data_IF_235461866764
#
_entry.id   IF_235461866764
#
_cell.length_a   1.000
_cell.length_b   1.000
_cell.length_c   1.000
_cell.angle_alpha   90.00
_cell.angle_beta   90.00
_cell.angle_gamma   90.00
#
_symmetry.space_group_name_H-M   'P 1'
#
loop_
_entity.id
_entity.type
_entity.pdbx_description
1 polymer ?
#
# COMPACT_ATOMS: atom_id res chain seq x y z
N UNK A 1 -29.39 -3.47 -5.50
CA UNK A 1 -29.24 -4.52 -3.75
C UNK A 1 -27.88 -4.36 -3.05
N UNK A 2 -27.50 -2.92 -2.67
CA UNK A 2 -25.71 -2.73 -2.96
C UNK A 2 -26.00 -3.30 -1.64
N UNK A 3 -26.49 -2.85 -0.42
CA UNK A 3 -26.19 -3.96 0.80
C UNK A 3 -25.90 -5.69 0.98
N UNK A 4 -26.54 -5.77 0.32
CA UNK A 4 -26.68 -7.61 0.11
C UNK A 4 -25.72 -7.85 0.05
N UNK A 5 -24.67 -7.30 -1.05
CA UNK A 5 -23.82 -7.33 -2.00
C UNK A 5 -22.53 -6.83 -0.77
N UNK A 6 -22.45 -6.01 0.20
CA UNK A 6 -21.41 -5.68 0.70
C UNK A 6 -21.52 -6.84 1.96
N UNK A 7 -22.69 -6.65 2.40
CA UNK A 7 -23.04 -8.02 3.48
C UNK A 7 -22.03 -9.36 3.38
N UNK A 8 -22.61 -9.80 1.91
CA UNK A 8 -21.81 -11.25 1.66
C UNK A 8 -19.98 -11.16 1.89
N UNK A 9 -19.97 -10.10 1.28
CA UNK A 9 -18.42 -9.64 0.90
C UNK A 9 -17.87 -9.31 2.37
N UNK A 10 -17.97 -8.32 3.19
CA UNK A 10 -17.89 -8.51 4.41
C UNK A 10 -18.01 -9.85 5.06
N UNK A 11 -18.93 -10.84 5.21
CA UNK A 11 -18.73 -12.11 5.97
C UNK A 11 -17.45 -12.63 5.18
N UNK A 12 -17.61 -13.21 3.89
CA UNK A 12 -16.36 -13.45 3.34
C UNK A 12 -14.63 -12.69 4.31
N UNK A 13 -14.68 -11.66 3.97
CA UNK A 13 -13.83 -10.83 4.33
C UNK A 13 -12.73 -10.81 6.14
N UNK A 14 -14.16 -11.03 6.73
CA UNK A 14 -14.30 -11.44 7.91
C UNK A 14 -14.00 -12.88 8.30
N UNK A 15 -14.62 -13.56 7.73
CA UNK A 15 -14.04 -15.06 7.96
C UNK A 15 -12.67 -15.41 7.22
N UNK A 16 -11.95 -14.48 6.79
CA UNK A 16 -10.57 -15.11 5.78
C UNK A 16 -9.38 -13.78 6.85
N UNK A 17 -10.10 -12.85 7.37
CA UNK A 17 -9.30 -12.10 8.20
C UNK A 17 -9.06 -13.07 9.43
N UNK A 18 -10.31 -13.75 10.12
CA UNK A 18 -10.64 -14.62 11.75
C UNK A 18 -9.22 -15.98 11.08
N UNK A 19 -9.28 -16.40 9.83
CA UNK A 19 -9.03 -17.95 9.45
C UNK A 19 -7.45 -17.20 9.59
N UNK A 20 -6.93 -15.94 9.46
CA UNK A 20 -5.21 -15.29 9.28
C UNK A 20 -4.83 -15.24 10.45
N UNK A 21 -5.86 -14.45 11.35
CA UNK A 21 -5.67 -14.37 13.12
C UNK A 21 -5.05 -15.96 13.87
N UNK A 22 -6.18 -16.69 13.44
CA UNK A 22 -5.84 -17.62 14.34
C UNK A 22 -4.53 -18.32 13.95
N UNK A 23 -4.25 -17.85 12.80
CA UNK A 23 -2.97 -18.87 11.84
C UNK A 23 -1.79 -18.33 12.40
N UNK A 24 -2.03 -16.74 12.84
CA UNK A 24 -1.15 -16.26 13.59
C UNK A 24 -0.72 -16.46 14.90
N UNK A 25 -1.92 -16.64 15.72
CA UNK A 25 -1.88 -16.81 16.92
C UNK A 25 -1.57 -18.53 17.05
N UNK A 26 -1.47 -19.40 16.38
CA UNK A 26 -1.21 -20.97 16.41
C UNK A 26 0.24 -20.42 16.29
N UNK A 27 0.74 -19.91 15.78
CA UNK A 27 2.19 -19.58 15.52
C UNK A 27 3.19 -19.05 16.46
N UNK A 28 2.23 -18.41 17.75
CA UNK A 28 2.64 -17.63 18.91
C UNK A 28 3.23 -15.64 18.24
N UNK A 29 2.71 -15.73 17.43
CA UNK A 29 2.28 -13.93 16.83
C UNK A 29 1.79 -13.68 18.15
N UNK A 30 2.34 -12.57 18.18
CA UNK A 30 1.42 -11.61 19.06
C UNK A 30 1.01 -10.35 18.28
N UNK A 31 -1.02 -10.12 18.13
CA UNK A 31 -1.13 -9.34 17.32
C UNK A 31 -0.25 -8.12 17.32
N UNK A 32 0.18 -7.61 17.95
CA UNK A 32 1.06 -6.35 18.05
C UNK A 32 2.22 -6.55 17.35
N UNK A 33 2.75 -7.60 16.95
CA UNK A 33 4.20 -7.51 16.18
C UNK A 33 3.73 -7.74 14.50
N UNK A 34 2.17 -7.50 14.62
CA UNK A 34 1.75 -7.77 12.54
C UNK A 34 0.57 -6.59 12.61
N UNK A 35 1.49 -5.93 12.72
CA UNK A 35 0.71 -3.99 12.59
C UNK A 35 -0.32 -4.35 11.29
N UNK A 36 -0.08 -5.45 10.21
CA UNK A 36 -0.35 -5.26 9.06
C UNK A 36 -1.84 -5.57 9.09
N UNK A 37 -2.38 -7.09 9.98
CA UNK A 37 -3.39 -7.67 10.45
C UNK A 37 -4.34 -6.94 11.71
N UNK A 38 -3.81 -6.25 12.31
CA UNK A 38 -4.15 -5.10 13.13
C UNK A 38 -4.38 -4.17 11.89
N UNK A 39 -4.25 -3.39 11.38
CA UNK A 39 -4.76 -2.24 10.27
C UNK A 39 -5.80 -2.93 9.80
N UNK A 40 -6.18 -4.15 9.07
CA UNK A 40 -7.23 -5.06 8.33
C UNK A 40 -7.81 -5.35 9.08
N UNK A 41 -7.69 -6.20 10.72
CA UNK A 41 -9.14 -5.86 11.56
C UNK A 41 -9.82 -4.49 11.93
N UNK A 42 -9.14 -4.00 12.30
CA UNK A 42 -9.48 -2.27 12.36
C UNK A 42 -10.49 -1.85 11.38
N UNK A 43 -9.69 -1.66 10.33
CA UNK A 43 -10.86 -1.17 9.60
C UNK A 43 -11.94 -2.05 9.21
N UNK A 44 -11.57 -3.28 9.24
CA UNK A 44 -13.21 -4.06 8.88
C UNK A 44 -13.79 -3.74 10.02
N UNK A 45 -13.35 -3.64 11.41
CA UNK A 45 -14.58 -3.21 12.10
C UNK A 45 -14.87 -1.90 12.16
N UNK A 46 -14.87 -0.89 11.72
CA UNK A 46 -15.40 0.41 11.23
C UNK A 46 -15.86 0.53 10.06
N UNK A 47 -15.81 -0.34 9.01
CA UNK A 47 -16.15 -0.50 7.81
C UNK A 47 -17.53 -1.09 7.88
N UNK A 48 -17.32 -2.15 8.60
CA UNK A 48 -18.63 -3.36 8.62
C UNK A 48 -19.82 -3.01 9.57
N UNK A 49 -19.34 -1.50 10.74
CA UNK A 49 -20.35 -1.22 11.70
C UNK A 49 -21.13 -0.07 10.90
N UNK A 50 -20.63 0.90 10.04
CA UNK A 50 -21.19 1.50 9.05
C UNK A 50 -21.94 1.46 7.90
N UNK A 51 -21.90 0.12 7.54
CA UNK A 51 -22.27 -0.11 6.55
C UNK A 51 -23.22 -0.97 6.69
N UNK A 52 -23.45 -1.50 8.48
CA UNK A 52 -24.61 -2.01 9.11
C UNK A 52 -25.28 -1.16 9.14
N UNK A 53 -25.18 0.14 10.31
CA UNK A 53 -26.01 1.04 10.43
C UNK A 53 -26.54 1.95 8.93
N UNK A 54 -25.87 2.11 7.51
CA UNK A 54 -26.62 2.40 6.61
C UNK A 54 -27.52 1.69 6.10
N UNK A 55 -27.45 0.32 6.17
CA UNK A 55 -28.17 -0.47 5.47
C UNK A 55 -29.46 -0.82 6.30
N UNK A 56 -29.39 -0.81 7.89
CA UNK A 56 -30.65 -0.49 9.01
C UNK A 56 -31.36 0.43 8.60
N UNK A 57 -30.66 1.65 8.49
CA UNK A 57 -31.58 3.07 7.75
C UNK A 57 -32.08 2.65 6.86
N UNK A 58 -31.82 2.78 5.61
CA UNK A 58 -32.14 2.29 4.49
C UNK A 58 -33.15 1.34 4.07
N UNK A 59 -33.09 0.02 5.07
CA UNK A 59 -33.77 -0.69 5.40
C UNK A 59 -35.22 -0.52 6.11
N UNK A 60 -35.25 0.92 6.65
CA UNK A 60 -35.87 1.32 7.44
C UNK A 60 -37.29 2.18 6.46
N UNK A 61 -36.15 3.08 5.84
CA UNK A 61 -36.66 4.27 4.63
C UNK A 61 -37.57 3.50 3.93
N UNK A 62 -37.13 2.04 3.29
CA UNK A 62 -37.97 1.11 2.64
C UNK A 62 -39.19 0.61 2.98
N UNK A 63 -39.47 0.36 4.36
CA UNK A 63 -40.88 0.14 4.79
C UNK A 63 -41.43 1.42 5.08
N UNK A 64 -40.93 2.88 5.17
CA UNK A 64 -41.83 4.04 4.76
C UNK A 64 -42.36 3.96 6.52
N UNK A 65 -43.31 4.51 6.48
CA UNK A 65 -44.13 5.17 7.95
C UNK A 65 -43.56 3.64 8.95
N UNK A 66 -44.30 2.41 8.77
CA UNK A 66 -44.17 1.71 9.43
C UNK A 66 -42.82 1.18 9.65
N UNK A 67 -42.43 1.80 9.42
CA UNK A 67 -40.34 1.45 9.58
C UNK A 67 -40.14 1.72 10.91
N UNK A 68 -40.97 2.80 11.44
CA UNK A 68 -40.33 3.29 12.84
C UNK A 68 -41.82 2.69 14.06
N UNK A 69 -42.13 1.40 13.43
CA UNK A 69 -43.22 1.34 14.46
C UNK A 69 -42.42 0.30 15.11
N UNK A 70 -42.60 -0.46 16.24
CA UNK A 70 -41.65 -1.62 17.08
C UNK A 70 -41.99 -2.50 16.59
N UNK A 71 -43.17 -2.80 16.12
CA UNK A 71 -43.28 -4.18 15.69
C UNK A 71 -42.42 -4.74 14.19
N UNK A 72 -41.68 -3.57 13.54
CA UNK A 72 -40.91 -4.08 12.55
C UNK A 72 -39.90 -4.33 13.02
N UNK A 73 -39.17 -4.19 14.30
CA UNK A 73 -38.06 -4.20 14.83
C UNK A 73 -36.67 -3.83 14.56
N UNK A 74 -36.75 -3.09 13.33
CA UNK A 74 -35.50 -2.33 12.50
C UNK A 74 -35.31 -1.10 13.61
N UNK A 75 -36.22 -0.36 14.44
CA UNK A 75 -35.91 0.69 15.24
C UNK A 75 -35.20 0.27 16.89
N UNK A 76 -35.44 -1.06 16.92
CA UNK A 76 -34.59 -1.31 17.82
C UNK A 76 -33.25 -2.40 17.69
N UNK A 77 -33.20 -2.34 16.04
CA UNK A 77 -32.19 -3.58 16.15
C UNK A 77 -30.91 -2.17 15.59
N UNK A 78 -31.51 -1.82 15.33
CA UNK A 78 -30.60 0.21 15.04
C UNK A 78 -29.93 0.36 16.16
N UNK A 79 -30.89 0.45 17.24
CA UNK A 79 -30.67 1.43 18.34
C UNK A 79 -29.27 0.65 19.12
N UNK A 80 -29.74 -1.15 18.94
CA UNK A 80 -28.85 -1.47 19.72
C UNK A 80 -27.33 -2.09 18.80
N UNK A 81 -27.54 -1.73 17.53
CA UNK A 81 -26.08 -1.68 17.08
C UNK A 81 -25.42 -0.34 16.75
N UNK A 82 -25.87 0.58 16.74
CA UNK A 82 -25.26 2.48 17.11
C UNK A 82 -24.37 1.76 18.13
N UNK A 83 -24.03 1.15 19.18
CA UNK A 83 -22.69 1.20 19.97
C UNK A 83 -21.95 0.36 19.46
N UNK A 84 -21.99 -0.15 18.12
CA UNK A 84 -20.79 -1.09 17.55
C UNK A 84 -19.69 0.05 17.41
N UNK A 85 -20.18 1.39 16.98
CA UNK A 85 -19.26 2.58 16.33
C UNK A 85 -18.61 3.02 17.53
N UNK A 86 -18.64 3.27 18.71
CA UNK A 86 -18.24 3.55 19.80
C UNK A 86 -17.00 2.44 20.69
N UNK A 87 -17.52 0.55 20.64
CA UNK A 87 -16.85 -0.26 21.45
C UNK A 87 -15.96 -0.25 20.62
N UNK A 88 -15.21 -1.28 21.88
CA UNK A 88 -13.33 -1.39 21.52
C UNK A 88 -12.58 -0.20 20.86
N UNK A 89 -13.00 1.13 20.55
CA UNK A 89 -12.43 2.59 19.85
C UNK A 89 -13.43 2.90 19.20
N UNK A 90 -13.47 4.00 19.23
CA UNK A 90 -14.37 4.65 18.05
C UNK A 90 -14.00 4.24 16.57
N UNK A 91 -14.73 4.32 16.02
CA UNK A 91 -14.12 3.89 14.47
C UNK A 91 -13.24 5.04 13.45
N UNK A 92 -13.37 5.67 14.25
CA UNK A 92 -12.32 7.17 13.33
C UNK A 92 -10.90 6.33 13.86
N UNK A 93 -10.87 6.56 15.13
CA UNK A 93 -9.62 6.15 16.10
C UNK A 93 -9.06 4.66 15.15
N UNK A 94 -10.11 3.68 15.37
CA UNK A 94 -9.62 2.63 14.33
C UNK A 94 -9.10 2.40 12.60
N UNK A 95 -9.75 3.73 12.29
CA UNK A 95 -9.22 3.62 11.06
C UNK A 95 -7.93 4.96 10.67
N UNK A 96 -7.59 5.37 12.37
CA UNK A 96 -6.05 6.26 12.53
C UNK A 96 -5.08 4.67 12.68
N UNK A 97 -5.34 4.02 13.21
CA UNK A 97 -4.40 2.71 12.99
C UNK A 97 -4.30 2.25 11.72
N UNK A 98 -4.91 2.34 11.12
CA UNK A 98 -5.21 1.68 9.46
C UNK A 98 -4.23 3.14 8.31
N UNK A 99 -4.38 4.31 8.84
CA UNK A 99 -3.51 4.96 8.32
C UNK A 99 -2.26 5.00 8.81
N UNK A 100 -1.82 4.64 9.73
CA UNK A 100 -0.68 4.61 10.36
C UNK A 100 0.42 3.62 9.73
N UNK A 101 -0.43 2.22 9.52
CA UNK A 101 -0.08 1.34 8.95
C UNK A 101 0.38 1.82 7.05
N UNK A 102 -0.70 1.86 6.51
CA UNK A 102 -0.67 2.63 5.32
C UNK A 102 0.30 3.47 4.98
N UNK A 103 0.77 4.52 5.97
CA UNK A 103 1.89 4.98 5.83
C UNK A 103 3.32 5.00 6.20
N UNK A 104 3.08 3.65 6.63
CA UNK A 104 4.33 2.99 7.28
C UNK A 104 5.01 2.63 6.07
N UNK A 105 3.62 1.76 5.26
CA UNK A 105 4.38 0.60 4.25
C UNK A 105 4.50 1.99 2.81
N UNK A 106 3.64 3.08 2.64
CA UNK A 106 4.25 4.13 1.46
C UNK A 106 5.33 4.56 1.82
N UNK A 107 6.03 5.26 2.66
CA UNK A 107 7.08 4.89 3.24
C UNK A 107 8.01 4.42 3.47
N UNK A 108 8.36 3.06 3.45
CA UNK A 108 9.06 1.70 2.72
C UNK A 108 9.66 1.60 1.64
N UNK A 109 8.05 2.00 0.59
CA UNK A 109 8.24 1.66 -0.81
C UNK A 109 9.31 2.78 -1.07
N UNK A 110 8.60 4.33 -0.81
CA UNK A 110 9.62 5.54 -0.78
C UNK A 110 11.21 5.16 -0.80
N UNK A 111 11.25 5.09 0.20
CA UNK A 111 12.76 4.83 0.70
C UNK A 111 13.53 3.62 -0.28
N UNK A 112 12.96 2.59 -0.35
CA UNK A 112 13.09 1.46 -1.44
C UNK A 112 13.51 1.97 -2.93
N UNK A 113 12.81 2.92 -3.33
CA UNK A 113 12.79 3.88 -5.17
C UNK A 113 14.31 4.26 -4.55
N UNK A 114 13.93 5.52 -3.58
CA UNK A 114 15.13 6.48 -3.55
C UNK A 114 16.25 5.91 -3.52
N UNK A 115 16.78 5.01 -2.86
CA UNK A 115 17.90 4.04 -2.71
C UNK A 115 18.07 3.11 -3.68
N UNK A 116 17.36 2.85 -4.26
CA UNK A 116 17.41 2.12 -5.59
C UNK A 116 17.69 3.22 -6.93
N UNK A 117 17.11 4.25 -6.92
CA UNK A 117 17.19 5.35 -7.80
C UNK A 117 18.68 6.06 -7.64
N UNK A 118 19.54 6.39 -6.07
CA UNK A 118 20.23 6.36 -5.79
C UNK A 118 21.69 5.56 -6.19
N UNK A 119 21.36 4.17 -5.67
CA UNK A 119 22.25 2.55 -6.37
C UNK A 119 22.62 3.01 -7.98
N UNK A 120 21.84 3.02 -8.67
CA UNK A 120 21.43 3.35 -9.89
C UNK A 120 23.01 4.35 -10.92
N UNK A 121 21.99 5.55 -10.07
CA UNK A 121 23.00 6.98 -10.50
C UNK A 121 24.29 6.46 -10.12
N UNK A 122 24.60 6.27 -9.01
CA UNK A 122 26.05 5.83 -8.71
C UNK A 122 26.76 4.78 -9.38
N UNK A 123 25.99 4.01 -9.83
CA UNK A 123 26.47 2.85 -10.99
C UNK A 123 26.79 3.19 -12.41
N UNK A 124 25.92 4.00 -12.69
CA UNK A 124 25.98 4.65 -14.28
C UNK A 124 26.96 5.75 -14.15
N UNK A 125 27.41 6.53 -13.15
CA UNK A 125 28.42 7.48 -12.96
C UNK A 125 29.93 6.48 -13.09
N UNK A 126 30.01 5.42 -11.95
CA UNK A 126 31.22 4.67 -12.26
C UNK A 126 31.37 4.32 -13.80
N UNK A 127 30.51 3.70 -14.26
CA UNK A 127 30.64 3.00 -15.24
C UNK A 127 30.71 3.79 -16.82
N UNK A 128 30.17 5.36 -16.46
CA UNK A 128 30.84 6.05 -17.55
C UNK A 128 32.51 6.85 -17.36
N UNK A 129 32.70 6.93 -16.06
CA UNK A 129 34.32 7.32 -15.69
C UNK A 129 34.97 5.97 -16.67
N UNK A 130 34.37 4.49 -16.30
CA UNK A 130 35.58 3.97 -17.10
C UNK A 130 35.51 4.43 -18.59
N UNK A 131 34.28 4.00 -19.12
CA UNK A 131 33.76 4.10 -20.80
C UNK A 131 34.98 5.48 -21.06
N UNK A 132 34.74 6.45 -20.66
CA UNK A 132 35.33 8.07 -21.00
C UNK A 132 37.10 7.92 -20.98
N UNK A 133 37.56 6.71 -20.15
CA UNK A 133 38.86 6.36 -19.84
C UNK A 133 39.35 5.56 -20.80
N UNK A 134 38.33 4.35 -21.41
CA UNK A 134 38.85 3.52 -22.44
C UNK A 134 38.81 4.39 -24.11
N UNK A 135 37.94 5.58 -23.81
CA UNK A 135 37.75 5.86 -25.47
C UNK A 135 39.31 7.23 -25.46
N UNK A 136 39.20 7.96 -24.22
CA UNK A 136 40.30 8.62 -24.70
C UNK A 136 41.75 7.99 -24.71
N UNK A 137 42.33 6.74 -24.16
CA UNK A 137 43.10 5.89 -24.35
C UNK A 137 43.35 5.31 -25.70
N UNK A 138 42.19 5.32 -26.29
CA UNK A 138 41.96 4.76 -27.72
C UNK A 138 41.99 5.72 -28.41
N UNK A 139 41.69 7.35 -28.33
CA UNK A 139 41.64 8.30 -28.93
C UNK A 139 43.20 8.62 -28.97
N UNK A 140 44.28 8.66 -28.15
CA UNK A 140 45.82 9.02 -27.79
C UNK A 140 46.16 7.92 -28.62
N UNK A 141 45.87 6.33 -28.76
CA UNK A 141 46.41 5.37 -29.67
C UNK A 141 46.84 6.21 -31.55
N UNK A 142 45.46 6.41 -31.64
CA UNK A 142 45.44 6.95 -33.50
C UNK A 142 46.07 8.30 -33.34
N UNK A 143 46.29 9.27 -32.23
CA UNK A 143 46.80 10.48 -32.59
C UNK A 143 48.28 10.68 -32.47
N UNK A 144 48.93 9.35 -31.58
CA UNK A 144 50.58 8.80 -31.85
C UNK A 144 50.82 8.47 -32.89
N UNK A 145 49.81 7.80 -33.57
CA UNK A 145 50.54 7.32 -35.34
C UNK A 145 49.95 7.90 -36.17
N UNK A 146 48.95 8.66 -36.09
CA UNK A 146 49.24 10.27 -37.04
C UNK A 146 50.05 10.97 -37.10
N UNK A 147 51.02 11.28 -36.08
CA UNK A 147 52.15 12.00 -36.06
C UNK A 147 53.46 11.66 -36.71
N UNK A 148 53.76 10.21 -37.23
CA UNK A 148 55.03 9.77 -38.15
C UNK A 148 54.72 9.62 -39.33
N UNK A 149 53.11 10.21 -40.22
CA UNK A 149 53.31 10.13 -41.47
C UNK A 149 53.19 11.67 -42.11
N UNK A 150 53.26 12.66 -41.40
CA UNK A 150 53.95 14.30 -42.28
C UNK A 150 55.30 14.63 -41.98
N UNK A 151 56.10 13.82 -41.64
CA UNK A 151 57.89 13.96 -41.27
C UNK A 151 58.72 13.40 -42.93
N UNK A 152 58.20 13.65 -43.74
CA UNK A 152 59.32 12.99 -44.94
C UNK A 152 59.03 13.00 -46.25
N UNK A 153 59.36 14.23 -47.12
CA UNK A 153 59.64 14.31 -48.28
C UNK A 153 59.58 16.02 -48.69
N UNK A 154 61.15 15.97 -48.31
CA UNK A 154 61.26 17.47 -49.39
C UNK A 154 62.44 16.29 -50.88
N UNK A 155 62.17 17.34 -51.55
CA UNK A 155 62.56 16.36 -53.14
C UNK A 155 64.31 16.92 -53.59
N UNK A 156 65.06 16.07 -53.75
CA UNK A 156 66.34 16.51 -54.24
C UNK A 156 66.06 16.23 -55.57
N UNK A 157 66.82 17.12 -56.30
CA UNK A 157 66.45 17.39 -57.83
C UNK A 157 65.94 18.66 -58.65
#
# INVERSE_FOLDING_TARGET
MPHLAAALALTFTTRFAACTMDHALCKGEVLQNNSSLQALVAGLKAYSTWENLACLQECRECTGGMGFMMENRIPALKCDSDVFVTFEGDNVVMLQVVVKELMTQFTRQLGNSVVGGLIKTWTSSVSDRLRTRSVNATQRHKIVRGSYIEGGRYPRG
#
